data_IF_659491457762
#
_entry.id   IF_659491457762
#
_cell.length_a   1.000
_cell.length_b   1.000
_cell.length_c   1.000
_cell.angle_alpha   90.00
_cell.angle_beta   90.00
_cell.angle_gamma   90.00
#
_symmetry.space_group_name_H-M   'P 1'
#
loop_
_entity.id
_entity.type
_entity.pdbx_description
1 polymer ?
#
# COMPACT_ATOMS: atom_id res chain seq x y z
N UNK A 1 -50.59 -12.21 -10.71
CA UNK A 1 -49.62 -11.73 -11.74
C UNK A 1 -48.70 -11.03 -11.75
N UNK A 2 -48.72 -9.66 -11.60
CA UNK A 2 -48.30 -8.64 -11.95
C UNK A 2 -46.61 -8.44 -10.69
N UNK A 3 -47.69 -9.00 -9.55
CA UNK A 3 -46.71 -8.83 -8.30
C UNK A 3 -45.25 -9.60 -8.18
N UNK A 4 -46.20 -11.44 -8.33
CA UNK A 4 -45.19 -12.73 -9.08
C UNK A 4 -44.12 -11.86 -10.50
N UNK A 5 -44.70 -11.18 -11.62
CA UNK A 5 -43.53 -10.90 -12.56
C UNK A 5 -42.87 -10.13 -12.00
N UNK A 6 -42.91 -8.93 -11.44
CA UNK A 6 -41.78 -7.67 -10.42
C UNK A 6 -41.40 -8.32 -9.81
N UNK A 7 -41.82 -9.39 -8.73
CA UNK A 7 -40.59 -9.67 -8.23
C UNK A 7 -39.73 -11.07 -8.75
N UNK A 8 -40.10 -11.47 -9.72
CA UNK A 8 -39.19 -11.78 -10.46
C UNK A 8 -38.04 -11.12 -11.19
N UNK A 9 -38.46 -10.08 -12.05
CA UNK A 9 -37.69 -9.09 -12.35
C UNK A 9 -37.02 -8.87 -11.58
N UNK A 10 -37.12 -8.24 -10.50
CA UNK A 10 -35.95 -8.03 -9.55
C UNK A 10 -35.05 -8.75 -8.76
N UNK A 11 -35.74 -10.32 -8.51
CA UNK A 11 -34.32 -11.11 -8.67
C UNK A 11 -33.41 -11.44 -9.54
N UNK A 12 -33.67 -11.45 -10.83
CA UNK A 12 -33.03 -11.26 -11.85
C UNK A 12 -32.31 -10.51 -12.34
N UNK A 13 -32.84 -8.79 -11.85
CA UNK A 13 -31.51 -8.14 -12.24
C UNK A 13 -30.34 -7.95 -10.77
N UNK A 14 -30.88 -8.12 -9.80
CA UNK A 14 -30.08 -8.19 -8.68
C UNK A 14 -29.36 -9.61 -8.81
N UNK A 15 -29.46 -10.80 -9.24
CA UNK A 15 -28.57 -11.74 -9.42
C UNK A 15 -27.21 -11.46 -10.69
N UNK A 16 -27.81 -10.62 -11.73
CA UNK A 16 -27.29 -9.91 -12.96
C UNK A 16 -26.19 -9.01 -12.27
N UNK A 17 -26.56 -8.10 -11.66
CA UNK A 17 -25.65 -7.03 -10.68
C UNK A 17 -24.67 -7.63 -9.79
N UNK A 18 -25.03 -8.85 -9.42
CA UNK A 18 -24.18 -9.53 -8.20
C UNK A 18 -23.09 -10.45 -9.00
N UNK A 19 -23.82 -11.00 -10.00
CA UNK A 19 -23.04 -11.86 -10.92
C UNK A 19 -21.91 -10.92 -11.86
N UNK A 20 -21.92 -9.49 -12.41
CA UNK A 20 -21.62 -8.49 -12.68
C UNK A 20 -20.28 -8.28 -11.73
N UNK A 21 -20.58 -8.01 -10.81
CA UNK A 21 -19.24 -7.72 -9.26
C UNK A 21 -18.50 -8.62 -9.16
N UNK A 22 -19.00 -9.77 -8.79
CA UNK A 22 -18.58 -11.29 -8.90
C UNK A 22 -16.86 -11.09 -9.62
N UNK A 23 -17.52 -11.14 -11.20
CA UNK A 23 -16.82 -11.55 -12.60
C UNK A 23 -15.78 -10.49 -12.01
N UNK A 24 -15.97 -8.51 -11.98
CA UNK A 24 -15.00 -7.94 -11.87
C UNK A 24 -14.21 -7.96 -11.28
N UNK A 25 -15.00 -8.35 -9.50
CA UNK A 25 -13.87 -8.69 -8.50
C UNK A 25 -12.61 -9.50 -8.66
N UNK A 26 -13.02 -11.08 -9.44
CA UNK A 26 -12.21 -12.14 -9.62
C UNK A 26 -11.45 -11.85 -10.68
N UNK A 27 -11.36 -10.99 -11.25
CA UNK A 27 -10.69 -10.37 -13.09
C UNK A 27 -9.47 -9.13 -12.96
N UNK A 28 -10.56 -8.31 -11.92
CA UNK A 28 -9.80 -7.12 -11.72
C UNK A 28 -8.52 -7.48 -11.18
N UNK A 29 -6.97 -7.10 -11.52
CA UNK A 29 -6.03 -7.32 -11.04
C UNK A 29 -5.80 -6.31 -9.89
N UNK A 30 -5.28 -6.50 -8.93
CA UNK A 30 -5.02 -5.27 -7.35
C UNK A 30 -3.62 -4.40 -8.01
N UNK A 31 -3.22 -4.26 -9.47
CA UNK A 31 -2.01 -3.35 -9.41
C UNK A 31 -0.48 -3.88 -8.64
N UNK A 32 -0.82 -4.82 -8.12
CA UNK A 32 0.82 -5.50 -8.08
C UNK A 32 0.86 -6.98 -8.55
N UNK A 33 2.07 -7.68 -8.22
CA UNK A 33 1.99 -8.88 -8.66
C UNK A 33 1.86 -9.99 -7.49
N UNK A 34 1.06 -11.04 -7.13
CA UNK A 34 0.72 -11.69 -6.19
C UNK A 34 1.05 -13.47 -6.76
N UNK A 35 0.85 -13.93 -8.05
CA UNK A 35 0.85 -14.99 -8.52
C UNK A 35 2.52 -15.51 -7.98
N UNK A 36 2.40 -16.79 -7.90
CA UNK A 36 3.77 -17.39 -6.86
C UNK A 36 4.24 -17.12 -6.27
N UNK A 37 3.63 -16.03 -4.86
CA UNK A 37 4.12 -15.60 -4.01
C UNK A 37 3.42 -16.63 -2.40
N UNK A 38 4.77 -16.83 -1.77
CA UNK A 38 4.13 -17.49 -0.52
C UNK A 38 4.49 -16.72 0.38
N UNK A 39 3.75 -16.40 1.43
CA UNK A 39 4.39 -15.80 3.05
C UNK A 39 4.03 -16.63 4.16
N UNK A 40 4.83 -16.14 5.19
CA UNK A 40 4.90 -16.92 6.25
C UNK A 40 5.10 -15.87 7.43
N UNK A 41 4.95 -15.50 8.73
CA UNK A 41 4.85 -14.74 10.25
C UNK A 41 5.79 -15.55 10.71
N UNK A 42 6.76 -14.75 11.11
CA UNK A 42 8.30 -14.93 11.58
C UNK A 42 7.27 -14.65 13.52
N UNK A 43 6.83 -15.43 14.11
CA UNK A 43 6.37 -14.99 15.31
C UNK A 43 6.82 -15.18 16.45
N UNK A 44 7.63 -14.52 17.51
CA UNK A 44 8.52 -14.80 18.77
C UNK A 44 10.08 -14.89 18.39
N UNK A 45 10.26 -14.85 17.02
CA UNK A 45 12.06 -15.01 16.91
C UNK A 45 12.79 -13.82 17.38
N UNK A 46 14.40 -14.13 17.11
CA UNK A 46 15.22 -13.08 17.29
C UNK A 46 15.61 -12.51 16.24
N UNK A 47 15.07 -11.23 16.44
CA UNK A 47 15.74 -10.40 14.94
C UNK A 47 17.06 -10.74 14.36
N UNK A 48 17.84 -11.50 15.01
CA UNK A 48 19.23 -12.16 14.17
C UNK A 48 19.07 -13.17 13.87
N UNK A 49 18.11 -13.91 13.55
CA UNK A 49 18.32 -15.11 13.13
C UNK A 49 17.72 -14.77 11.89
N UNK A 50 16.73 -13.82 11.76
CA UNK A 50 15.66 -13.50 10.30
C UNK A 50 16.58 -13.37 9.16
N UNK A 51 18.19 -12.77 9.00
CA UNK A 51 18.97 -12.98 7.67
C UNK A 51 19.29 -14.88 7.40
N UNK A 52 19.51 -15.50 9.22
CA UNK A 52 19.74 -16.58 8.60
C UNK A 52 19.04 -17.34 8.31
N UNK A 53 17.29 -17.34 7.83
CA UNK A 53 16.33 -18.01 7.81
C UNK A 53 16.10 -17.64 6.63
N UNK A 54 16.64 -16.05 6.09
CA UNK A 54 15.98 -15.89 4.62
C UNK A 54 16.87 -16.25 3.50
N UNK A 55 18.70 -16.72 4.38
CA UNK A 55 19.73 -16.84 3.68
C UNK A 55 19.45 -18.58 3.50
N UNK A 56 18.79 -19.20 4.39
CA UNK A 56 18.93 -20.86 3.98
C UNK A 56 17.53 -20.81 2.91
N UNK A 57 16.47 -20.41 3.09
CA UNK A 57 15.71 -20.16 2.11
C UNK A 57 15.91 -19.91 0.67
N UNK A 58 16.73 -18.81 0.62
CA UNK A 58 17.32 -18.69 -0.87
C UNK A 58 18.10 -19.22 -1.34
N UNK A 59 18.89 -20.75 -0.76
CA UNK A 59 19.23 -21.47 -0.55
C UNK A 59 18.26 -22.47 -1.46
N UNK A 60 17.65 -22.38 -1.09
CA UNK A 60 16.24 -23.96 -1.72
C UNK A 60 16.01 -23.74 -3.06
N UNK A 61 15.89 -25.00 -4.04
CA UNK A 61 15.65 -24.53 -5.03
C UNK A 61 14.11 -24.37 -5.43
N UNK A 62 13.73 -23.53 -6.48
CA UNK A 62 12.70 -22.79 -6.60
C UNK A 62 12.58 -21.57 -6.23
N UNK A 63 13.16 -21.51 -5.34
CA UNK A 63 13.26 -20.35 -4.50
C UNK A 63 13.70 -18.81 -5.35
N UNK A 64 12.75 -18.05 -5.95
CA UNK A 64 13.76 -16.98 -6.91
C UNK A 64 14.82 -15.70 -5.77
N UNK A 65 13.54 -15.48 -4.90
CA UNK A 65 13.84 -13.99 -4.08
C UNK A 65 13.13 -14.68 -2.34
N UNK A 66 13.50 -14.14 -1.58
CA UNK A 66 13.06 -13.83 -0.29
C UNK A 66 13.32 -12.30 0.26
N UNK A 67 12.11 -11.88 0.53
CA UNK A 67 11.96 -10.60 1.18
C UNK A 67 11.15 -10.48 2.29
N UNK A 68 11.19 -9.43 3.33
CA UNK A 68 10.98 -9.49 4.63
C UNK A 68 9.99 -8.21 4.63
N UNK A 69 8.73 -8.41 5.24
CA UNK A 69 8.30 -7.03 5.73
C UNK A 69 7.23 -7.10 6.58
N UNK A 70 6.82 -5.78 7.12
CA UNK A 70 6.05 -5.52 8.16
C UNK A 70 4.58 -5.48 7.98
N UNK A 71 4.46 -5.33 6.93
CA UNK A 71 2.83 -5.57 6.47
C UNK A 71 2.84 -5.57 4.64
N UNK A 72 1.98 -6.58 4.50
CA UNK A 72 1.79 -7.10 3.09
C UNK A 72 0.66 -5.96 2.85
N UNK A 73 0.33 -6.04 1.35
CA UNK A 73 -0.72 -5.35 0.60
C UNK A 73 -2.00 -6.34 1.27
N UNK A 74 -3.53 -5.80 1.18
CA UNK A 74 -4.73 -6.52 1.63
C UNK A 74 -4.52 -6.80 3.43
N UNK A 75 -3.08 -6.52 4.15
CA UNK A 75 -3.09 -6.05 5.29
C UNK A 75 -3.61 -5.19 6.06
N UNK A 76 -3.79 -5.29 7.48
CA UNK A 76 -4.20 -3.98 7.90
C UNK A 76 -3.11 -3.08 8.33
N UNK A 77 -3.36 -1.70 7.98
CA UNK A 77 -2.91 -0.51 8.13
C UNK A 77 -3.47 0.13 8.67
N UNK A 78 -2.98 0.81 10.02
CA UNK A 78 -3.65 2.12 10.34
C UNK A 78 -2.63 3.09 9.81
N UNK A 79 -4.20 4.17 9.79
CA UNK A 79 -3.88 4.98 8.90
C UNK A 79 -2.62 6.37 9.88
N UNK A 80 -1.56 6.99 9.38
CA UNK A 80 -0.91 8.11 10.13
C UNK A 80 -1.18 9.64 10.06
N UNK A 81 -0.74 10.26 10.65
CA UNK A 81 -1.36 12.21 10.43
C UNK A 81 -0.26 12.27 9.55
N UNK A 82 -0.24 13.14 8.84
CA UNK A 82 0.54 13.60 7.96
C UNK A 82 0.64 15.62 8.31
N UNK A 83 1.72 15.84 8.58
CA UNK A 83 1.93 17.34 9.18
C UNK A 83 2.63 17.94 8.24
N UNK A 84 2.68 19.37 8.19
CA UNK A 84 3.39 20.20 7.46
C UNK A 84 4.73 20.86 8.15
N UNK A 85 5.83 21.13 7.63
CA UNK A 85 6.51 21.38 8.36
C UNK A 85 6.67 22.80 8.90
N UNK A 86 5.87 23.58 7.18
CA UNK A 86 6.55 24.99 7.29
C UNK A 86 5.21 25.72 8.66
N UNK A 87 4.10 24.93 9.06
CA UNK A 87 3.26 25.75 9.64
C UNK A 87 3.07 25.15 11.21
N UNK A 88 4.42 24.61 11.45
CA UNK A 88 4.80 24.44 12.90
C UNK A 88 3.52 23.02 13.16
N UNK A 89 3.61 22.04 12.91
CA UNK A 89 2.76 20.36 13.20
C UNK A 89 1.33 20.47 12.77
N UNK A 90 1.08 21.46 11.75
CA UNK A 90 -0.46 21.51 11.60
C UNK A 90 -0.91 20.04 10.91
N UNK A 91 -1.88 19.09 11.46
CA UNK A 91 -2.56 18.05 10.92
C UNK A 91 -3.05 18.31 9.54
N UNK A 92 -2.63 17.57 8.64
CA UNK A 92 -3.36 17.62 7.49
C UNK A 92 -4.51 17.12 7.21
N UNK A 93 -4.06 15.82 6.83
CA UNK A 93 -4.73 14.23 6.98
C UNK A 93 -4.32 13.40 7.80
N UNK A 94 -5.21 12.32 8.45
CA UNK A 94 -4.76 10.99 9.08
C UNK A 94 -5.11 9.39 8.77
N UNK A 95 -5.40 9.74 7.06
CA UNK A 95 -5.70 8.92 6.32
C UNK A 95 -4.35 8.80 5.21
N UNK A 96 -3.55 7.52 5.61
CA UNK A 96 -2.44 7.06 4.90
C UNK A 96 -1.81 5.77 5.88
N UNK A 97 -2.25 4.76 4.45
CA UNK A 97 -2.10 3.59 4.98
C UNK A 97 -0.59 3.43 4.98
N UNK A 98 0.41 2.71 6.17
CA UNK A 98 1.57 2.33 6.02
C UNK A 98 1.80 1.20 5.59
N UNK A 99 3.06 0.97 4.68
CA UNK A 99 3.85 -0.37 4.50
C UNK A 99 5.40 0.04 4.65
N UNK A 100 6.09 -1.26 5.74
CA UNK A 100 7.25 -1.06 5.47
C UNK A 100 7.96 -2.35 5.26
N UNK A 101 8.75 -2.16 4.36
CA UNK A 101 9.84 -3.15 3.68
C UNK A 101 10.85 -2.45 3.04
N UNK A 102 11.64 -3.59 2.77
CA UNK A 102 13.20 -3.64 1.80
C UNK A 102 12.57 -3.07 0.54
N UNK A 103 13.58 -2.43 -0.56
CA UNK A 103 13.30 -2.26 -1.71
C UNK A 103 13.08 -3.34 -2.64
N UNK A 104 13.85 -4.60 -2.88
CA UNK A 104 13.23 -5.87 -3.04
C UNK A 104 12.11 -6.50 -3.02
N UNK A 105 11.49 -5.97 -1.62
CA UNK A 105 9.86 -6.65 -1.71
C UNK A 105 9.09 -5.78 -2.54
N UNK A 106 9.35 -4.69 -2.79
CA UNK A 106 8.49 -3.76 -3.68
C UNK A 106 8.82 -4.05 -5.34
N UNK A 107 10.12 -4.14 -5.34
CA UNK A 107 10.34 -4.94 -7.12
C UNK A 107 9.57 -6.43 -7.27
N UNK A 108 9.21 -7.28 -6.24
CA UNK A 108 8.69 -8.59 -5.86
C UNK A 108 7.75 -8.19 -5.99
N UNK A 109 7.07 -7.25 -5.63
CA UNK A 109 5.31 -6.83 -6.23
C UNK A 109 5.18 -6.67 -7.32
N UNK A 110 6.38 -5.83 -8.24
CA UNK A 110 5.73 -5.19 -9.52
C UNK A 110 5.12 -3.98 -9.55
N UNK A 111 5.44 -3.10 -8.27
CA UNK A 111 4.66 -2.15 -7.93
C UNK A 111 5.11 -1.14 -9.38
N UNK A 112 4.13 -0.34 -10.00
CA UNK A 112 4.39 0.86 -10.67
C UNK A 112 4.37 1.93 -10.48
N UNK A 113 5.71 2.55 -10.77
CA UNK A 113 6.21 3.87 -10.09
C UNK A 113 5.78 5.02 -11.47
N UNK A 114 5.11 5.78 -10.93
CA UNK A 114 5.05 7.19 -11.85
C UNK A 114 6.23 7.93 -11.69
N UNK A 115 6.88 8.43 -11.03
CA UNK A 115 7.98 9.17 -10.66
C UNK A 115 9.08 8.81 -10.03
N UNK A 116 10.09 8.84 -9.70
CA UNK A 116 11.35 8.54 -8.87
C UNK A 116 11.69 6.93 -8.70
N UNK A 117 11.76 6.40 -7.47
CA UNK A 117 12.28 5.57 -7.72
C UNK A 117 11.59 4.73 -5.82
N UNK A 118 12.23 3.40 -5.73
CA UNK A 118 11.79 2.24 -4.24
C UNK A 118 12.72 3.44 -2.79
N UNK A 119 12.26 3.50 -1.95
CA UNK A 119 13.32 4.25 -0.74
C UNK A 119 13.75 3.79 -0.69
N UNK A 120 15.15 3.73 -0.35
CA UNK A 120 16.61 3.32 -0.38
C UNK A 120 17.34 3.39 1.27
N UNK A 121 16.53 3.75 2.02
CA UNK A 121 16.98 4.96 3.66
C UNK A 121 16.12 5.00 4.27
N UNK A 122 16.12 4.90 5.56
CA UNK A 122 15.18 5.11 6.53
C UNK A 122 14.18 6.39 6.75
N UNK A 123 15.59 7.63 6.12
CA UNK A 123 14.64 8.86 5.81
C UNK A 123 13.89 9.22 4.31
N UNK A 124 14.02 7.83 3.73
CA UNK A 124 13.04 7.81 2.46
C UNK A 124 12.22 6.98 2.70
N UNK A 125 10.59 7.82 1.63
CA UNK A 125 9.42 7.05 1.44
C UNK A 125 8.93 7.00 -0.03
N UNK A 126 8.23 6.33 -0.08
CA UNK A 126 7.95 6.67 -1.39
C UNK A 126 5.87 6.17 -1.08
N UNK A 127 5.25 7.11 -2.22
CA UNK A 127 3.69 7.61 -1.76
C UNK A 127 3.43 7.40 -2.94
N UNK A 128 1.57 6.77 -2.79
CA UNK A 128 0.85 6.65 -3.60
C UNK A 128 0.54 7.65 -4.36
N UNK A 129 -0.08 7.76 -5.80
CA UNK A 129 -1.34 8.55 -6.69
C UNK A 129 -2.31 9.22 -5.81
N UNK A 130 -2.23 8.52 -5.01
CA UNK A 130 -3.27 9.36 -3.57
C UNK A 130 -3.23 10.15 -3.08
N UNK A 131 -1.81 9.87 -2.28
CA UNK A 131 -1.03 10.53 -1.57
C UNK A 131 -1.67 12.02 -1.87
N UNK A 132 -0.29 11.80 -3.09
CA UNK A 132 -0.14 13.29 -3.72
C UNK A 132 -1.21 14.06 -4.43
N UNK A 133 -2.21 13.36 -4.80
CA UNK A 133 -3.66 14.06 -4.59
C UNK A 133 -4.20 15.23 -3.49
N UNK A 134 -4.22 14.26 -2.31
CA UNK A 134 -4.79 14.55 -0.99
C UNK A 134 -3.48 16.03 -0.89
N UNK A 135 -2.13 15.82 -1.29
CA UNK A 135 -1.46 16.85 -0.69
C UNK A 135 -1.28 18.06 -1.31
N UNK A 136 -2.24 17.97 -2.75
CA UNK A 136 -2.47 19.11 -3.92
C UNK A 136 -3.67 19.72 -3.13
N UNK A 137 -4.33 19.33 -2.13
CA UNK A 137 -5.86 19.92 -1.58
C UNK A 137 -4.99 21.00 -0.74
N UNK A 138 -3.81 20.83 0.41
CA UNK A 138 -3.07 21.85 0.82
C UNK A 138 -2.03 22.23 0.70
N UNK A 139 -1.21 21.90 -0.41
CA UNK A 139 0.28 22.26 -1.06
C UNK A 139 0.02 22.46 -2.76
N UNK A 140 0.85 23.53 -3.37
CA UNK A 140 0.96 23.33 -4.32
C UNK A 140 2.36 22.45 -5.21
N UNK A 141 1.50 22.01 -5.38
CA UNK A 141 2.54 20.16 -5.78
C UNK A 141 2.79 19.98 -7.23
N UNK A 142 2.47 21.04 -8.19
CA UNK A 142 2.48 21.10 -9.61
C UNK A 142 3.79 20.88 -10.28
N UNK A 143 4.90 21.03 -9.58
CA UNK A 143 6.12 20.46 -10.02
C UNK A 143 6.75 19.29 -9.59
N UNK A 144 6.07 18.58 -8.98
CA UNK A 144 6.31 16.97 -8.42
C UNK A 144 6.35 16.77 -7.16
N UNK A 145 6.02 15.76 -6.72
CA UNK A 145 6.57 15.26 -4.94
C UNK A 145 7.57 15.06 -4.74
N UNK A 146 8.46 14.15 -5.51
CA UNK A 146 9.94 13.76 -5.47
C UNK A 146 10.71 14.95 -5.26
N UNK A 147 11.40 14.39 -3.89
CA UNK A 147 12.56 15.77 -3.14
C UNK A 147 11.91 16.48 -2.01
N UNK A 148 10.33 16.39 -2.23
CA UNK A 148 9.74 17.06 -1.51
C UNK A 148 10.07 16.44 -0.11
N UNK A 149 9.55 17.25 1.44
CA UNK A 149 9.51 16.34 2.48
C UNK A 149 8.33 16.94 3.32
N UNK A 150 7.93 15.44 3.91
CA UNK A 150 6.74 15.78 4.95
C UNK A 150 6.88 15.06 5.90
N UNK A 151 5.93 15.49 7.04
CA UNK A 151 6.13 14.95 8.53
C UNK A 151 5.31 13.95 8.78
N UNK A 152 5.62 13.03 9.32
CA UNK A 152 4.81 11.60 9.82
C UNK A 152 4.84 11.35 11.47
N UNK A 153 3.63 11.34 11.82
CA UNK A 153 3.87 10.84 13.42
C UNK A 153 4.18 9.39 12.98
N UNK A 154 5.03 9.09 13.65
CA UNK A 154 5.76 7.67 14.28
C UNK A 154 4.38 7.07 15.52
N UNK A 155 4.46 5.60 16.32
CA UNK A 155 3.91 5.87 17.15
C UNK A 155 4.22 5.96 18.27
N UNK A 156 5.59 7.21 18.88
CA UNK A 156 5.81 7.56 20.00
C UNK A 156 5.94 9.05 19.96
N UNK A 157 4.79 9.68 19.28
CA UNK A 157 4.88 10.97 19.06
C UNK A 157 5.93 11.91 18.89
N UNK A 158 6.66 11.23 18.11
CA UNK A 158 7.92 11.61 17.77
C UNK A 158 7.71 12.33 15.85
N UNK A 159 7.86 13.45 15.54
CA UNK A 159 7.49 13.44 14.30
C UNK A 159 8.85 13.24 13.45
N UNK A 160 8.79 12.16 12.60
CA UNK A 160 10.22 12.23 11.76
C UNK A 160 9.65 13.26 10.50
N UNK A 161 10.61 13.67 9.93
CA UNK A 161 10.54 13.95 8.89
C UNK A 161 11.52 13.31 7.71
N UNK A 162 10.48 12.97 6.63
CA UNK A 162 10.80 11.73 5.56
C UNK A 162 10.87 12.75 4.21
N UNK A 163 11.51 12.03 3.18
CA UNK A 163 12.00 12.62 2.07
C UNK A 163 11.27 11.75 1.07
N UNK A 164 10.83 12.23 -0.05
CA UNK A 164 9.57 11.37 -0.67
C UNK A 164 10.76 11.23 -1.88
N UNK A 165 10.99 9.97 -2.39
CA UNK A 165 11.96 9.11 -3.06
C UNK A 165 11.14 9.17 -4.47
N UNK A 166 9.76 8.73 -4.37
CA UNK A 166 9.12 8.49 -5.64
C UNK A 166 7.35 8.29 -5.06
N UNK A 167 6.64 8.24 -6.13
CA UNK A 167 5.50 7.90 -6.25
C UNK A 167 5.10 7.22 -7.20
N UNK A 168 4.39 6.32 -6.26
CA UNK A 168 3.84 4.93 -7.20
C UNK A 168 2.21 4.83 -7.54
N UNK A 169 2.15 4.16 -8.59
CA UNK A 169 0.50 3.89 -8.84
C UNK A 169 -0.43 3.47 -8.02
N UNK A 170 -1.44 4.35 -7.36
CA UNK A 170 -2.46 3.68 -6.90
C UNK A 170 -2.72 2.00 -7.02
N UNK A 171 -2.79 1.23 -6.31
CA UNK A 171 -3.14 -0.45 -6.10
C UNK A 171 -4.12 -0.62 -5.18
N UNK A 172 -4.74 -1.59 -4.80
CA UNK A 172 -5.99 -2.20 -4.19
C UNK A 172 -5.37 -3.01 -2.71
N UNK A 173 -5.37 -2.12 -1.63
CA UNK A 173 -4.82 -2.18 -0.49
C UNK A 173 -6.07 -3.04 0.13
N UNK A 174 -7.33 -2.56 0.17
CA UNK A 174 -8.32 -3.08 1.01
C UNK A 174 -9.06 -4.32 -0.06
N UNK A 175 -9.68 -4.63 0.56
CA UNK A 175 -10.71 -6.05 -0.10
C UNK A 175 -11.64 -5.68 -1.11
N UNK A 176 -11.97 -6.84 -1.97
CA UNK A 176 -12.44 -6.52 -3.54
C UNK A 176 -13.59 -5.61 -3.22
N UNK A 177 -14.25 -5.31 -2.09
CA UNK A 177 -15.43 -4.52 -2.01
C UNK A 177 -15.69 -2.96 -1.61
N UNK A 178 -14.12 -2.74 -1.28
CA UNK A 178 -14.05 -1.37 -1.12
C UNK A 178 -13.06 -0.49 -2.23
N UNK A 179 -13.58 0.13 -2.76
CA UNK A 179 -12.89 0.67 -4.27
C UNK A 179 -12.24 2.00 -3.93
N UNK A 180 -11.99 2.38 -2.77
CA UNK A 180 -11.17 3.46 -2.08
C UNK A 180 -10.39 2.90 -2.19
N UNK A 181 -9.11 4.14 -3.17
CA UNK A 181 -7.81 4.21 -3.10
C UNK A 181 -7.81 5.60 -1.80
N UNK A 182 -7.30 4.51 -0.96
CA UNK A 182 -6.31 5.79 0.24
C UNK A 182 -4.98 5.83 -0.12
N UNK A 183 -4.67 6.77 0.04
CA UNK A 183 -3.48 7.75 0.18
C UNK A 183 -2.60 6.35 0.95
N UNK A 184 -1.63 6.01 0.63
CA UNK A 184 -0.19 5.23 1.12
C UNK A 184 1.24 5.63 0.66
N UNK A 185 1.70 4.95 2.33
CA UNK A 185 3.50 5.37 2.30
C UNK A 185 4.05 4.18 2.21
N UNK A 186 5.09 4.27 1.76
CA UNK A 186 5.78 3.07 2.04
C UNK A 186 7.20 3.34 2.99
N UNK A 187 7.54 2.98 3.85
CA UNK A 187 8.42 3.52 4.10
C UNK A 187 9.99 2.06 3.82
N UNK A 188 10.91 2.33 3.85
CA UNK A 188 12.03 1.23 4.04
C UNK A 188 12.55 0.85 5.40
N UNK A 189 12.66 -0.72 5.20
CA UNK A 189 12.66 -1.17 6.45
C UNK A 189 13.56 -3.10 6.03
N UNK A 190 14.44 -2.57 6.55
CA UNK A 190 15.74 -3.79 7.05
C UNK A 190 15.23 -4.52 8.26
#
# INVERSE_FOLDING_TARGET
>A
LFVQTGICALLLTLMGVIAAQYHKAVNDRPGYEYEDLIYTELRGTDSGIHQSIIDDLKSMPGITDVQMSYSLPLDYSSGNNVFLMENGYQELFNIADQYCGSAGLFEMLDIDFLEGRYPLTADEIAVSESFVKKMMEYQDWSDGAVGKQVHITEHDYMHAAFTISGVYKDYRINTLTNQDMRASIKFFGE
#
